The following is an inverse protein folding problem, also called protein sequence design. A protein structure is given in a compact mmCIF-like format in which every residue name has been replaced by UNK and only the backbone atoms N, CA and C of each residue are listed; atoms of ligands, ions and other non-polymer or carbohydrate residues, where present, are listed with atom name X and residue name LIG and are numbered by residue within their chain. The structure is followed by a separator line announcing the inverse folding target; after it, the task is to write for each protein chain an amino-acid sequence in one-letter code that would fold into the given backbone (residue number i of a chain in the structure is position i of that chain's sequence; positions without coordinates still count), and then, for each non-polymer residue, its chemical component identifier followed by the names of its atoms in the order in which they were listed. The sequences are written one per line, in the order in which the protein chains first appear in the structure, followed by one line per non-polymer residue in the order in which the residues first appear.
data_IF_505051357553
#
_entry.id   IF_505051357553
#
_cell.length_a   1.000
_cell.length_b   1.000
_cell.length_c   1.000
_cell.angle_alpha   90.00
_cell.angle_beta   90.00
_cell.angle_gamma   90.00
#
_symmetry.space_group_name_H-M   'P 1'
#
loop_
_entity.id
_entity.type
_entity.pdbx_description
1 polymer ?
#
# COMPACT_ATOMS: atom_id res chain seq x y z
N UNK A 1 -13.60 -1.04 -14.92
CA UNK A 1 -13.96 -2.05 -13.58
C UNK A 1 -13.15 -2.47 -13.01
N UNK A 2 -12.58 -3.82 -13.72
CA UNK A 2 -11.57 -4.56 -13.70
C UNK A 2 -10.24 -4.05 -12.53
N UNK A 3 -9.62 -3.33 -13.13
CA UNK A 3 -8.69 -2.50 -12.36
C UNK A 3 -9.11 -1.74 -10.86
N UNK A 4 -10.22 -1.38 -10.76
CA UNK A 4 -11.11 -0.75 -9.22
C UNK A 4 -11.41 -2.18 -8.27
N UNK A 5 -11.90 -3.01 -8.89
CA UNK A 5 -11.82 -4.16 -8.24
C UNK A 5 -10.92 -5.14 -8.03
N UNK A 6 -9.56 -4.75 -8.43
CA UNK A 6 -8.59 -5.14 -8.26
C UNK A 6 -7.83 -4.75 -7.26
N UNK A 7 -7.82 -2.91 -7.12
CA UNK A 7 -7.66 -2.49 -6.51
C UNK A 7 -7.97 -2.60 -5.04
N UNK A 8 -9.42 -2.66 -5.17
CA UNK A 8 -10.66 -2.82 -4.02
C UNK A 8 -10.25 -3.89 -3.09
N UNK A 9 -9.94 -5.46 -3.97
CA UNK A 9 -9.75 -6.79 -3.01
C UNK A 9 -7.93 -6.33 -2.29
N UNK A 10 -6.94 -5.63 -3.27
CA UNK A 10 -5.60 -5.74 -2.29
C UNK A 10 -5.60 -4.68 -1.26
N UNK A 11 -6.93 -3.79 -0.84
CA UNK A 11 -6.65 -3.01 0.03
C UNK A 11 -7.13 -3.42 1.35
N UNK A 12 -8.15 -4.45 0.69
CA UNK A 12 -8.88 -5.49 1.77
C UNK A 12 -8.08 -6.52 2.34
N UNK A 13 -7.30 -7.46 1.75
CA UNK A 13 -5.91 -7.75 1.84
C UNK A 13 -5.39 -7.19 2.72
N UNK A 14 -4.81 -6.38 2.35
CA UNK A 14 -3.80 -5.28 3.05
C UNK A 14 -4.65 -4.72 4.26
N UNK A 15 -5.87 -4.53 4.52
CA UNK A 15 -6.07 -4.42 6.24
C UNK A 15 -6.42 -5.72 6.72
N UNK A 16 -6.82 -6.36 6.30
CA UNK A 16 -6.82 -8.18 6.82
C UNK A 16 -5.50 -8.17 7.49
N UNK A 17 -4.10 -8.13 7.00
CA UNK A 17 -3.14 -8.09 7.33
C UNK A 17 -2.86 -7.51 8.59
N UNK A 18 -2.67 -6.20 8.35
CA UNK A 18 -2.77 -5.35 9.93
C UNK A 18 -3.54 -5.72 10.50
N UNK A 19 -5.07 -5.80 10.38
CA UNK A 19 -5.97 -6.64 11.70
C UNK A 19 -5.10 -8.02 12.37
N UNK A 20 -4.80 -8.21 11.76
CA UNK A 20 -4.31 -9.81 12.03
C UNK A 20 -2.96 -9.77 13.13
N UNK A 21 -2.05 -8.36 12.80
CA UNK A 21 -1.09 -8.20 13.74
C UNK A 21 -1.54 -8.13 15.27
N UNK A 22 -0.30 -8.29 15.82
CA UNK A 22 0.04 -8.15 17.01
C UNK A 22 1.55 -7.94 17.58
N UNK A 23 1.62 -7.33 18.80
CA UNK A 23 3.09 -7.11 19.38
C UNK A 23 4.21 -8.82 19.01
N UNK A 24 3.70 -9.60 19.14
CA UNK A 24 4.26 -11.24 19.09
C UNK A 24 4.09 -11.26 17.62
N UNK A 25 3.24 -11.38 16.37
CA UNK A 25 3.73 -11.60 15.48
C UNK A 25 4.16 -10.59 14.26
N UNK A 26 3.85 -9.85 14.58
CA UNK A 26 4.39 -8.46 13.50
C UNK A 26 6.20 -8.43 13.81
N UNK A 27 6.60 -9.55 14.49
CA UNK A 27 8.16 -9.38 14.76
C UNK A 27 8.39 -10.83 14.26
N UNK A 28 7.77 -11.75 13.52
CA UNK A 28 7.92 -12.68 13.75
C UNK A 28 8.57 -12.71 11.83
N UNK A 29 9.51 -13.57 11.33
CA UNK A 29 10.48 -13.67 10.22
C UNK A 29 9.63 -14.04 8.84
N UNK A 30 9.93 -13.79 8.06
CA UNK A 30 9.48 -14.32 6.66
C UNK A 30 10.03 -14.37 5.93
N UNK A 31 9.89 -15.03 4.66
CA UNK A 31 11.06 -15.13 3.51
C UNK A 31 10.55 -13.44 2.71
N UNK A 32 11.89 -12.87 2.39
CA UNK A 32 11.72 -11.50 1.50
C UNK A 32 12.50 -11.83 0.56
N UNK A 33 12.82 -11.04 -0.42
CA UNK A 33 13.63 -11.00 -2.18
C UNK A 33 14.72 -11.04 -1.45
N UNK A 34 15.30 -12.27 -2.49
CA UNK A 34 16.98 -12.72 -2.33
C UNK A 34 17.11 -13.53 -1.50
N UNK A 35 16.33 -14.33 -0.42
CA UNK A 35 16.78 -15.25 0.32
C UNK A 35 16.43 -14.36 2.26
N UNK A 36 16.49 -13.44 1.77
CA UNK A 36 16.37 -12.66 2.96
C UNK A 36 15.06 -12.80 3.56
N UNK A 37 15.34 -12.85 5.70
CA UNK A 37 14.73 -12.63 6.37
C UNK A 37 13.97 -11.38 6.53
N UNK A 38 12.84 -11.12 7.01
CA UNK A 38 12.28 -9.73 7.39
C UNK A 38 11.27 -9.96 7.96
N UNK A 39 10.80 -9.16 8.88
CA UNK A 39 9.97 -8.99 10.25
C UNK A 39 8.79 -8.52 9.71
N UNK A 40 7.38 -9.74 9.69
CA UNK A 40 6.02 -8.97 8.76
C UNK A 40 5.69 -7.52 8.97
N UNK A 41 6.08 -6.98 10.12
CA UNK A 41 6.14 -5.59 10.22
C UNK A 41 6.66 -5.04 8.91
N UNK A 42 7.74 -5.10 8.61
CA UNK A 42 8.32 -4.68 7.98
C UNK A 42 8.31 -4.72 6.52
N UNK A 43 7.81 -6.04 6.00
CA UNK A 43 7.11 -6.00 5.03
C UNK A 43 5.81 -4.86 4.50
N UNK A 44 4.98 -5.05 6.14
CA UNK A 44 3.36 -4.08 5.35
C UNK A 44 4.17 -2.80 5.68
N UNK A 45 5.09 -2.54 6.36
CA UNK A 45 5.34 -0.85 6.78
C UNK A 45 6.19 -0.50 4.92
N UNK A 46 7.26 -1.54 4.62
CA UNK A 46 8.06 -1.68 2.93
C UNK A 46 6.39 -0.96 1.96
N UNK A 47 5.32 -1.95 2.02
CA UNK A 47 4.16 -2.11 1.20
C UNK A 47 3.74 -0.45 1.13
N UNK A 48 3.63 -0.25 2.55
CA UNK A 48 2.75 1.18 2.88
C UNK A 48 3.79 2.54 2.16
N UNK A 49 4.98 2.28 1.76
CA UNK A 49 5.88 3.41 1.47
C UNK A 49 5.57 3.15 0.41
N UNK A 50 5.49 2.18 -0.14
CA UNK A 50 5.50 2.03 -1.71
C UNK A 50 4.49 2.54 -2.10
N UNK A 51 2.84 2.03 -1.89
CA UNK A 51 2.10 2.77 -2.03
C UNK A 51 2.15 4.11 -2.14
N UNK A 52 2.57 5.02 -0.82
CA UNK A 52 2.61 6.36 -0.94
C UNK A 52 3.47 7.04 -2.03
N UNK A 53 4.66 6.46 -2.91
CA UNK A 53 5.13 6.39 -3.82
C UNK A 53 4.67 6.61 -5.14
N UNK A 54 4.13 5.32 -5.21
CA UNK A 54 3.35 4.91 -6.41
C UNK A 54 2.20 6.61 -6.59
N UNK A 55 1.51 6.75 -5.46
CA UNK A 55 0.40 7.82 -5.32
C UNK A 55 1.10 9.26 -5.90
N UNK A 56 2.25 9.11 -5.56
CA UNK A 56 2.44 10.53 -6.18
C UNK A 56 3.03 10.23 -7.39
N UNK A 57 3.47 9.56 -8.04
CA UNK A 57 3.82 9.36 -9.49
C UNK A 57 2.40 9.00 -10.51
N UNK A 58 1.24 8.97 -9.63
CA UNK A 58 -0.21 8.84 -9.94
C UNK A 58 -0.69 10.19 -10.25
N UNK A 59 -0.39 10.99 -9.20
CA UNK A 59 -0.71 12.03 -9.17
C UNK A 59 0.01 13.04 -10.48
N UNK A 60 0.77 12.82 -10.35
CA UNK A 60 1.72 13.95 -11.53
C UNK A 60 1.04 13.60 -12.68
N UNK A 61 0.41 11.94 -13.50
CA UNK A 61 0.09 12.01 -14.52
C UNK A 61 -1.93 12.45 -14.30
N UNK A 62 -2.02 12.46 -13.20
CA UNK A 62 -3.35 12.92 -13.46
C UNK A 62 -3.41 14.39 -13.14
N UNK A 63 -1.95 14.83 -13.37
CA UNK A 63 -2.69 16.70 -13.04
C UNK A 63 -2.14 16.97 -14.62
N UNK A 64 -1.44 16.00 -15.38
CA UNK A 64 -1.18 16.39 -16.69
C UNK A 64 -2.28 16.05 -17.63
N UNK A 65 -3.39 15.09 -16.98
CA UNK A 65 -4.57 15.05 -17.80
C UNK A 65 -5.71 15.62 -17.37
N UNK A 66 -5.22 16.84 -16.28
CA UNK A 66 -6.18 18.15 -15.72
C UNK A 66 -6.97 17.42 -14.79
N UNK A 67 -6.93 16.70 -13.93
CA UNK A 67 -7.35 15.71 -12.83
C UNK A 67 -6.77 16.11 -11.47
N UNK A 68 -7.43 16.53 -10.70
CA UNK A 68 -6.61 16.91 -9.62
C UNK A 68 -7.14 15.77 -8.63
N UNK A 69 -5.66 15.08 -8.14
CA UNK A 69 -5.61 14.39 -6.91
C UNK A 69 -6.17 13.95 -5.56
N UNK A 70 -6.56 13.22 -5.25
CA UNK A 70 -7.67 13.45 -4.60
C UNK A 70 -7.13 14.01 -2.80
N UNK A 71 -6.03 13.74 -2.56
CA UNK A 71 -5.20 14.80 -1.31
C UNK A 71 -4.98 16.54 -1.69
N UNK A 72 -5.40 16.38 -3.35
CA UNK A 72 -5.11 18.19 -3.49
C UNK A 72 -6.99 18.82 -3.56
N UNK A 73 -7.69 17.83 -3.37
CA UNK A 73 -9.03 18.42 -3.69
C UNK A 73 -9.69 18.87 -2.30
N UNK A 74 -9.99 20.35 -1.75
CA UNK A 74 -10.47 20.35 -0.99
C UNK A 74 -12.11 20.24 -0.62
N UNK A 75 -12.96 19.69 -1.89
CA UNK A 75 -14.33 19.51 -1.94
C UNK A 75 -14.58 18.16 -0.64
N UNK A 76 -13.43 17.25 -0.91
CA UNK A 76 -13.25 15.83 -0.34
C UNK A 76 -13.72 16.32 1.37
#
# INVERSE_FOLDING_TARGET
ADLVASLKASFEACDAAWESMNDKTSMEMVAGRGGQQRSKLSGLIGNTTHNVEMYGYISVYMRLKGVVPPTSDRAM
#
